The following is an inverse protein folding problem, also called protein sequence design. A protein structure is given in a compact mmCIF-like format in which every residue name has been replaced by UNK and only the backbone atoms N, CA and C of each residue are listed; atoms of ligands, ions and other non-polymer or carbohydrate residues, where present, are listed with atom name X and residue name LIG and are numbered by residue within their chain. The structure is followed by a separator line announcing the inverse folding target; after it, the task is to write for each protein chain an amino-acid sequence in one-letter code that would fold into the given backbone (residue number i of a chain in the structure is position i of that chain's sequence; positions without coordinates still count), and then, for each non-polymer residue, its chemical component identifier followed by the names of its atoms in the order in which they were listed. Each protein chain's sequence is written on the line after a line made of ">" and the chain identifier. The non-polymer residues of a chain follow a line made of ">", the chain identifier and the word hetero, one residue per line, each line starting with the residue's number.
data_IF_617629038535
#
_entry.id   IF_617629038535
#
_cell.length_a   1.000
_cell.length_b   1.000
_cell.length_c   1.000
_cell.angle_alpha   90.00
_cell.angle_beta   90.00
_cell.angle_gamma   90.00
#
_symmetry.space_group_name_H-M   'P 1'
#
loop_
_entity.id
_entity.type
_entity.pdbx_description
1 polymer ?
#
# COMPACT_ATOMS: atom_id res chain seq x y z
N UNK A 1 43.06 -3.35 6.72
CA UNK A 1 41.73 -2.76 6.96
C UNK A 1 40.81 -3.48 8.12
N UNK A 2 41.28 -3.44 9.39
CA UNK A 2 40.81 -3.64 10.50
C UNK A 2 38.80 -3.45 10.83
N UNK A 3 38.27 -4.46 10.80
CA UNK A 3 37.20 -4.18 11.11
C UNK A 3 36.28 -3.48 12.05
N UNK A 4 37.60 -2.86 13.25
CA UNK A 4 37.60 -1.88 13.80
C UNK A 4 37.17 -0.78 13.11
N UNK A 5 38.50 -0.40 12.71
CA UNK A 5 38.48 0.81 11.93
C UNK A 5 37.42 1.46 10.84
N UNK A 6 36.92 -0.05 10.51
CA UNK A 6 35.20 0.64 9.42
C UNK A 6 34.22 1.01 10.52
N UNK A 7 34.21 0.37 12.00
CA UNK A 7 32.93 0.71 12.55
C UNK A 7 33.15 2.70 13.41
N UNK A 8 34.00 3.06 13.63
CA UNK A 8 34.95 4.10 13.99
C UNK A 8 34.44 4.97 13.09
N UNK A 9 34.33 5.07 11.55
CA UNK A 9 34.60 6.07 11.02
C UNK A 9 32.57 6.68 10.27
N UNK A 10 31.54 6.18 11.65
CA UNK A 10 30.44 6.57 11.53
C UNK A 10 30.23 7.41 11.82
N UNK A 11 30.50 8.44 12.47
CA UNK A 11 30.40 10.10 12.52
C UNK A 11 30.66 10.90 12.13
N UNK A 12 29.73 12.13 11.57
CA UNK A 12 29.60 13.33 10.87
C UNK A 12 29.34 13.66 9.18
N UNK A 13 28.90 12.37 8.79
CA UNK A 13 28.04 12.94 7.61
C UNK A 13 27.82 11.63 7.02
N UNK A 14 27.11 10.66 7.74
CA UNK A 14 26.42 9.29 7.06
C UNK A 14 25.69 9.12 6.04
N UNK A 15 26.09 9.08 4.42
CA UNK A 15 24.89 9.27 3.53
C UNK A 15 23.72 7.89 4.05
N UNK A 16 22.80 8.23 3.59
CA UNK A 16 21.45 7.19 3.96
C UNK A 16 22.01 5.44 3.40
N UNK A 17 22.56 5.48 2.49
CA UNK A 17 22.86 4.24 1.88
C UNK A 17 24.03 3.05 2.76
N UNK A 18 24.95 4.53 3.78
CA UNK A 18 25.74 4.50 4.57
C UNK A 18 25.36 3.07 6.02
N UNK A 19 24.45 4.27 6.22
CA UNK A 19 23.04 3.58 7.41
C UNK A 19 22.87 2.36 6.95
N UNK A 20 22.48 1.85 5.55
CA UNK A 20 21.38 0.94 4.74
C UNK A 20 22.44 -0.13 4.87
N UNK A 21 23.79 0.07 4.48
CA UNK A 21 24.78 -1.37 4.44
C UNK A 21 24.89 -1.27 5.86
N UNK A 22 25.04 -0.65 6.68
CA UNK A 22 25.25 -1.34 8.09
C UNK A 22 24.43 -2.11 8.07
N UNK A 23 22.71 -1.81 8.94
CA UNK A 23 22.12 -2.45 8.59
C UNK A 23 21.49 -3.68 8.26
N UNK A 24 21.89 -3.79 7.20
CA UNK A 24 22.08 -5.02 6.24
C UNK A 24 22.76 -5.69 6.47
N UNK A 25 23.96 -5.74 7.23
CA UNK A 25 25.85 -6.41 7.63
C UNK A 25 24.93 -6.76 8.85
N UNK A 26 24.61 -5.90 9.81
CA UNK A 26 24.01 -6.33 11.40
C UNK A 26 23.25 -7.95 11.11
N UNK A 27 21.81 -7.44 10.02
CA UNK A 27 20.87 -8.29 9.76
C UNK A 27 21.59 -9.60 9.61
N UNK A 28 22.45 -9.56 8.59
CA UNK A 28 23.43 -11.24 7.95
C UNK A 28 24.11 -11.69 9.12
N UNK A 29 24.54 -10.72 9.92
CA UNK A 29 25.41 -11.25 11.05
C UNK A 29 24.79 -11.98 12.32
N UNK A 30 23.28 -11.61 12.43
CA UNK A 30 22.28 -12.04 13.46
C UNK A 30 21.67 -13.23 12.47
N UNK A 31 21.55 -13.09 11.24
CA UNK A 31 21.22 -14.18 10.76
C UNK A 31 22.22 -15.87 11.01
N UNK A 32 23.36 -15.59 10.65
CA UNK A 32 24.53 -16.45 10.46
C UNK A 32 24.78 -16.82 12.49
N UNK A 33 24.84 -15.85 12.73
CA UNK A 33 24.51 -16.55 14.44
C UNK A 33 23.66 -17.09 14.71
N UNK A 34 22.53 -17.30 14.18
CA UNK A 34 21.00 -18.31 14.74
C UNK A 34 21.37 -19.25 13.98
N UNK A 35 22.02 -19.72 12.54
CA UNK A 35 22.06 -20.84 12.02
C UNK A 35 23.31 -21.65 12.58
N UNK A 36 24.36 -20.69 13.11
CA UNK A 36 25.42 -21.73 14.19
C UNK A 36 25.00 -21.86 15.28
N UNK A 37 23.84 -21.33 15.66
CA UNK A 37 23.35 -21.62 17.21
C UNK A 37 22.98 -23.08 16.97
N UNK A 38 22.05 -22.77 16.14
CA UNK A 38 20.21 -23.89 15.85
C UNK A 38 20.96 -25.15 14.58
N UNK A 39 21.48 -24.24 13.89
CA UNK A 39 21.86 -25.34 12.89
C UNK A 39 23.45 -26.38 12.60
N UNK A 40 24.46 -25.68 13.82
CA UNK A 40 25.66 -26.18 13.58
C UNK A 40 26.62 -25.63 12.67
N UNK A 41 26.09 -24.69 11.67
CA UNK A 41 26.68 -24.46 10.27
C UNK A 41 27.31 -23.28 11.02
N UNK A 42 28.41 -22.82 10.59
CA UNK A 42 29.78 -21.98 11.00
C UNK A 42 29.50 -20.74 9.59
N UNK A 43 28.97 -20.11 9.33
CA UNK A 43 28.84 -18.99 8.44
C UNK A 43 30.27 -17.97 8.13
N UNK A 44 31.42 -18.16 6.81
CA UNK A 44 32.44 -17.16 6.76
C UNK A 44 31.72 -16.01 6.40
N UNK A 45 32.68 -15.14 7.10
CA UNK A 45 32.44 -13.03 6.86
C UNK A 45 32.33 -12.83 5.52
N UNK A 46 33.06 -13.19 4.28
CA UNK A 46 33.20 -12.89 3.58
C UNK A 46 31.81 -13.38 2.63
N UNK A 47 30.81 -14.54 3.32
CA UNK A 47 29.96 -14.95 2.72
C UNK A 47 28.50 -14.10 2.88
N UNK A 48 28.97 -13.56 4.70
CA UNK A 48 28.09 -12.74 5.57
C UNK A 48 27.76 -11.08 4.72
N UNK A 49 29.17 -10.90 4.28
CA UNK A 49 29.37 -9.72 3.58
C UNK A 49 28.73 -9.53 1.81
N UNK A 50 28.83 -11.02 1.11
CA UNK A 50 28.34 -10.66 0.02
C UNK A 50 26.82 -10.84 -0.10
N UNK A 51 26.30 -11.28 1.02
CA UNK A 51 24.81 -11.62 1.26
C UNK A 51 23.81 -10.18 1.04
N UNK A 52 24.66 -9.95 2.57
CA UNK A 52 24.68 -8.04 3.12
C UNK A 52 24.55 -7.33 1.74
N UNK A 53 25.68 -7.28 0.62
CA UNK A 53 26.10 -6.24 -0.31
C UNK A 53 24.63 -6.83 -1.36
N UNK A 54 24.25 -8.25 -1.53
CA UNK A 54 23.14 -8.65 -2.80
C UNK A 54 21.46 -8.29 -2.56
N UNK A 55 21.76 -7.71 -0.76
CA UNK A 55 20.89 -7.42 -0.17
C UNK A 55 20.77 -5.65 -0.81
N UNK A 56 21.24 -5.40 -0.32
CA UNK A 56 21.78 -3.65 -1.35
C UNK A 56 21.19 -3.36 -2.45
N UNK A 57 22.18 -4.11 -3.10
CA UNK A 57 21.72 -4.06 -5.02
C UNK A 57 20.46 -4.66 -5.27
N UNK A 58 19.65 -5.65 -4.34
CA UNK A 58 18.49 -6.04 -4.95
C UNK A 58 17.44 -4.74 -4.41
N UNK A 59 17.41 -3.65 -3.27
CA UNK A 59 17.01 -3.11 -2.85
C UNK A 59 17.26 -1.76 -3.70
N UNK A 60 18.38 -1.42 -4.47
CA UNK A 60 18.57 -0.42 -5.40
C UNK A 60 17.87 -0.79 -6.97
N UNK A 61 18.27 -1.89 -7.22
CA UNK A 61 17.66 -2.33 -8.45
C UNK A 61 15.78 -2.26 -8.21
N UNK A 62 15.03 -2.50 -6.91
CA UNK A 62 14.50 -2.40 -6.83
C UNK A 62 13.36 -0.53 -6.80
N UNK A 63 14.56 0.40 -6.44
CA UNK A 63 14.18 1.71 -6.45
C UNK A 63 14.31 2.12 -7.58
N UNK A 64 15.41 1.85 -8.33
CA UNK A 64 15.56 2.16 -9.91
C UNK A 64 14.31 1.57 -10.70
N UNK A 65 13.63 0.70 -10.80
CA UNK A 65 12.70 0.43 -10.99
C UNK A 65 11.32 1.05 -10.63
N UNK A 66 11.18 1.39 -9.36
CA UNK A 66 9.78 1.77 -8.91
C UNK A 66 10.00 3.66 -10.04
N UNK A 67 10.88 4.60 -9.44
CA UNK A 67 11.45 5.50 -10.47
C UNK A 67 11.04 5.63 -11.81
N UNK A 68 11.53 4.67 -12.51
CA UNK A 68 10.93 4.57 -13.77
C UNK A 68 9.53 4.10 -14.43
N UNK A 69 8.69 3.83 -13.17
CA UNK A 69 7.16 3.64 -13.23
C UNK A 69 6.52 4.61 -12.77
N UNK A 70 7.13 5.74 -12.28
CA UNK A 70 5.78 6.86 -11.70
C UNK A 70 5.42 7.41 -12.82
N UNK A 71 5.42 7.30 -14.06
CA UNK A 71 4.63 8.48 -15.75
C UNK A 71 4.46 7.53 -16.31
N UNK A 72 4.04 5.81 -15.61
CA UNK A 72 3.06 5.51 -16.99
C UNK A 72 1.73 5.13 -16.55
N UNK A 73 0.94 5.99 -17.20
CA UNK A 73 -0.77 5.81 -17.00
C UNK A 73 -1.20 4.38 -17.49
N UNK A 74 -1.86 3.84 -15.93
CA UNK A 74 -2.45 2.93 -15.76
C UNK A 74 -3.31 2.30 -17.16
N UNK A 75 -3.13 1.38 -18.23
CA UNK A 75 -3.49 1.14 -19.23
C UNK A 75 -4.76 0.07 -18.87
N UNK A 76 -6.08 1.21 -18.95
CA UNK A 76 -7.61 0.40 -18.25
C UNK A 76 -7.64 -0.98 -19.32
N UNK A 77 -7.92 -2.01 -19.21
CA UNK A 77 -9.02 -2.32 -19.87
C UNK A 77 -10.23 -1.61 -20.96
N UNK A 78 -10.20 -1.58 -22.19
CA UNK A 78 -11.30 -1.62 -22.82
C UNK A 78 -12.90 -1.74 -22.79
N UNK A 79 -13.85 -0.87 -21.84
CA UNK A 79 -15.33 -0.84 -21.72
C UNK A 79 -15.14 -1.18 -20.30
N UNK A 80 -14.10 -1.00 -19.40
CA UNK A 80 -14.33 -1.53 -17.65
C UNK A 80 -13.69 -0.39 -16.77
N UNK A 81 -14.41 -0.31 -15.86
CA UNK A 81 -14.44 0.56 -14.74
C UNK A 81 -13.04 0.15 -14.14
N UNK A 82 -12.39 1.28 -13.68
CA UNK A 82 -10.85 1.11 -12.41
C UNK A 82 -10.84 1.81 -11.56
N UNK A 83 -11.24 0.59 -10.39
CA UNK A 83 -11.06 1.47 -8.93
C UNK A 83 -9.35 0.96 -8.24
N UNK A 84 -8.95 2.08 -7.59
CA UNK A 84 -7.60 1.69 -7.25
C UNK A 84 -8.00 2.43 -5.49
N UNK A 85 -7.82 1.51 -4.96
CA UNK A 85 -7.58 1.73 -3.41
C UNK A 85 -6.40 1.51 -2.28
N UNK A 86 -6.16 2.48 -1.30
CA UNK A 86 -4.80 2.26 -0.58
C UNK A 86 -5.26 2.39 0.95
N UNK A 87 -4.86 1.63 1.87
CA UNK A 87 -4.78 2.00 2.71
C UNK A 87 -3.94 2.65 4.27
N UNK A 88 -3.65 4.20 4.74
CA UNK A 88 -2.57 4.30 5.36
C UNK A 88 -2.85 4.25 6.73
N UNK A 89 -1.64 3.67 7.74
CA UNK A 89 -1.93 3.90 8.69
C UNK A 89 -0.45 4.23 9.38
N UNK A 90 -0.70 5.08 10.50
CA UNK A 90 0.62 5.11 11.65
C UNK A 90 0.16 5.61 12.99
N UNK A 91 0.84 4.69 14.33
CA UNK A 91 0.29 4.71 15.53
C UNK A 91 -0.26 6.23 16.11
N UNK A 92 0.68 7.47 15.42
CA UNK A 92 0.44 8.15 16.37
C UNK A 92 -0.72 9.13 15.55
N UNK A 93 -0.89 9.01 14.16
CA UNK A 93 -1.96 9.57 13.25
C UNK A 93 -3.10 8.85 12.97
N UNK A 94 -3.47 7.79 13.23
CA UNK A 94 -4.37 6.45 12.60
C UNK A 94 -4.62 6.09 11.67
N UNK A 95 -5.38 6.04 11.13
CA UNK A 95 -5.91 5.42 9.83
C UNK A 95 -6.23 6.19 8.70
N UNK A 96 -6.17 6.16 7.72
CA UNK A 96 -6.66 6.81 6.29
C UNK A 96 -6.65 5.92 5.21
N UNK A 97 -7.74 6.09 4.60
CA UNK A 97 -8.04 4.87 3.10
C UNK A 97 -8.28 6.25 2.35
N UNK A 98 -8.07 5.67 1.07
CA UNK A 98 -7.78 6.86 0.12
C UNK A 98 -8.27 5.70 -1.50
N UNK A 99 -9.56 6.26 -2.47
CA UNK A 99 -9.92 5.41 -3.16
C UNK A 99 -10.32 6.79 -4.52
N UNK A 100 -9.84 6.12 -5.68
CA UNK A 100 -9.90 6.69 -7.13
C UNK A 100 -10.59 5.42 -7.83
N UNK A 101 -11.50 6.49 -8.80
CA UNK A 101 -12.34 5.51 -9.72
C UNK A 101 -12.35 6.53 -10.95
N UNK A 102 -11.99 5.00 -11.73
CA UNK A 102 -11.45 5.93 -13.29
C UNK A 102 -12.62 5.58 -14.25
N UNK A 103 -12.99 6.16 -15.45
CA UNK A 103 -14.34 5.55 -16.36
C UNK A 103 -13.75 4.31 -17.18
N UNK A 104 -13.92 4.30 -18.52
CA UNK A 104 -13.93 3.13 -19.60
C UNK A 104 -13.27 4.00 -20.55
N UNK A 105 -13.27 5.16 -20.07
CA UNK A 105 -11.77 5.91 -21.10
C UNK A 105 -10.61 5.60 -20.60
N UNK A 106 -10.93 5.75 -18.83
CA UNK A 106 -9.16 6.10 -18.17
C UNK A 106 -9.08 7.39 -17.51
N UNK A 107 -10.45 8.02 -17.78
CA UNK A 107 -10.36 9.63 -17.03
C UNK A 107 -10.95 9.15 -15.42
N UNK A 108 -10.00 10.00 -14.91
CA UNK A 108 -10.38 9.90 -13.48
C UNK A 108 -11.93 10.98 -12.89
N UNK A 109 -13.02 9.90 -12.85
CA UNK A 109 -14.24 10.45 -12.24
C UNK A 109 -14.92 10.65 -10.78
N UNK A 110 -13.90 9.94 -10.25
CA UNK A 110 -14.46 9.61 -7.89
C UNK A 110 -13.36 9.59 -7.74
N UNK A 111 -13.21 10.13 -6.85
CA UNK A 111 -12.43 10.26 -5.15
C UNK A 111 -12.98 10.30 -4.08
N UNK A 112 -12.76 9.24 -3.24
CA UNK A 112 -13.14 9.19 -2.26
C UNK A 112 -11.93 8.73 -0.98
N UNK A 113 -11.96 9.81 0.11
CA UNK A 113 -10.67 9.89 1.55
C UNK A 113 -11.61 9.59 2.47
N UNK A 114 -11.17 8.75 3.51
CA UNK A 114 -12.04 8.70 5.00
C UNK A 114 -10.77 8.38 5.89
N UNK A 115 -10.80 9.16 7.38
CA UNK A 115 -10.06 8.71 8.39
C UNK A 115 -10.92 7.58 9.12
N UNK A 116 -10.23 6.50 9.73
CA UNK A 116 -10.55 5.29 10.29
C UNK A 116 -9.69 4.91 11.53
N UNK A 117 -10.32 4.52 12.27
CA UNK A 117 -10.00 4.10 13.59
C UNK A 117 -9.51 2.52 13.22
N UNK A 118 -7.89 2.18 12.12
CA UNK A 118 -7.82 1.43 11.93
C UNK A 118 -7.20 0.61 13.00
N UNK A 119 -6.69 -0.56 13.81
CA UNK A 119 -5.98 -0.87 14.32
C UNK A 119 -4.50 -0.77 13.94
N UNK A 120 -4.07 -0.93 12.63
CA UNK A 120 -2.73 -1.35 11.80
C UNK A 120 -2.93 -0.95 10.53
N UNK A 121 -1.64 -1.21 9.98
CA UNK A 121 -1.91 -1.25 8.52
C UNK A 121 -2.83 -1.96 7.86
N UNK A 122 -2.22 -3.79 7.82
CA UNK A 122 -3.47 -4.06 7.42
C UNK A 122 -5.18 -3.97 7.50
N UNK A 123 -5.29 -3.25 8.45
CA UNK A 123 -6.60 -3.36 8.67
C UNK A 123 -6.91 -2.27 8.38
N UNK A 124 -6.07 -1.26 8.07
CA UNK A 124 -6.33 -0.05 7.06
C UNK A 124 -6.55 -0.18 5.65
N UNK A 125 -5.80 -1.12 5.05
CA UNK A 125 -6.13 -1.46 3.54
C UNK A 125 -7.66 -2.19 3.63
N UNK A 126 -7.67 -3.11 4.72
CA UNK A 126 -8.92 -3.77 4.39
C UNK A 126 -10.02 -2.95 4.41
N UNK A 127 -10.28 -1.88 5.43
CA UNK A 127 -10.97 -0.84 5.63
C UNK A 127 -11.38 0.22 4.03
N UNK A 128 -10.10 0.30 3.17
CA UNK A 128 -10.07 0.80 2.01
C UNK A 128 -10.79 0.27 1.23
N UNK A 129 -10.54 -1.32 1.27
CA UNK A 129 -11.44 -1.86 0.04
C UNK A 129 -12.68 -2.57 0.40
N UNK A 130 -12.81 -2.44 1.60
CA UNK A 130 -14.28 -2.12 1.57
C UNK A 130 -15.11 -1.13 0.91
N UNK A 131 -14.32 0.17 1.39
CA UNK A 131 -15.16 1.38 1.25
C UNK A 131 -14.87 0.95 -0.52
N UNK A 132 -14.23 0.86 -1.19
CA UNK A 132 -13.93 0.62 -2.46
C UNK A 132 -15.51 -0.52 -3.36
N UNK A 133 -15.95 -1.93 -2.58
CA UNK A 133 -17.11 -2.59 -2.36
C UNK A 133 -18.12 -2.15 -2.34
N UNK A 134 -17.97 -1.32 -1.13
CA UNK A 134 -19.60 -0.72 -0.82
C UNK A 134 -19.78 0.62 -2.40
N UNK A 135 -18.63 1.28 -2.30
CA UNK A 135 -18.90 1.99 -3.69
C UNK A 135 -19.72 1.35 -4.69
N UNK A 136 -18.78 0.07 -5.13
CA UNK A 136 -19.12 -0.74 -6.50
C UNK A 136 -20.71 -0.99 -5.89
N UNK A 137 -21.01 -1.84 -4.80
CA UNK A 137 -22.42 -1.85 -4.41
C UNK A 137 -23.07 -1.27 -4.65
N UNK A 138 -23.19 -0.21 -4.15
CA UNK A 138 -23.84 1.31 -4.30
C UNK A 138 -24.01 1.69 -5.73
N UNK A 139 -23.03 1.61 -6.74
CA UNK A 139 -23.45 2.52 -8.11
C UNK A 139 -24.31 1.18 -8.89
N UNK A 140 -24.94 1.92 -9.39
CA UNK A 140 -26.69 1.81 -9.79
C UNK A 140 -26.57 1.40 -11.32
N UNK A 141 -25.15 1.73 -12.06
CA UNK A 141 -24.48 2.16 -13.36
C UNK A 141 -24.10 0.32 -13.76
N UNK A 142 -24.90 -0.60 -14.99
CA UNK A 142 -24.57 -1.60 -15.66
C UNK A 142 -22.76 -1.39 -15.72
N UNK A 143 -22.09 -2.29 -15.57
CA UNK A 143 -20.66 -2.69 -15.83
C UNK A 143 -19.96 -3.39 -14.69
N UNK A 144 -18.63 -4.10 -15.09
CA UNK A 144 -17.65 -4.72 -14.90
C UNK A 144 -16.90 -3.44 -13.90
N UNK A 145 -16.24 -4.00 -13.26
CA UNK A 145 -15.55 -3.10 -12.10
C UNK A 145 -14.09 -4.15 -11.97
N UNK A 146 -13.29 -3.20 -12.27
CA UNK A 146 -11.71 -4.09 -11.91
C UNK A 146 -11.22 -2.76 -10.77
N UNK A 147 -11.07 -3.56 -9.20
CA UNK A 147 -10.80 -3.49 -8.06
C UNK A 147 -9.23 -3.80 -7.64
N UNK A 148 -8.14 -2.52 -7.99
CA UNK A 148 -7.01 -2.94 -7.27
C UNK A 148 -6.74 -2.55 -5.69
N UNK A 149 -5.62 -3.47 -5.44
CA UNK A 149 -4.70 -3.09 -3.96
C UNK A 149 -3.76 -3.64 -4.55
N UNK A 150 -2.51 -2.88 -3.40
CA UNK A 150 -1.28 -3.60 -3.49
C UNK A 150 -0.80 -4.24 -2.10
N UNK A 151 -2.13 -4.97 -1.49
CA UNK A 151 -2.32 -5.85 -0.26
C UNK A 151 -2.48 -7.08 -0.88
N UNK A 152 -1.14 -8.01 -1.36
CA UNK A 152 -1.05 -9.37 -1.34
C UNK A 152 -1.97 -10.21 -0.76
N UNK A 153 -1.92 -10.46 0.45
CA UNK A 153 -2.49 -10.68 1.54
C UNK A 153 -4.29 -10.60 1.83
N UNK A 154 -4.20 -9.14 1.46
CA UNK A 154 -5.86 -9.16 1.83
C UNK A 154 -6.61 -9.19 0.37
N UNK A 155 -5.44 -9.69 -1.10
CA UNK A 155 -6.30 -9.76 -2.31
C UNK A 155 -6.60 -11.51 -2.10
N UNK A 156 -5.79 -12.49 -1.60
CA UNK A 156 -5.86 -13.97 -1.34
C UNK A 156 -6.71 -14.31 -0.44
N UNK A 157 -6.72 -13.50 0.71
CA UNK A 157 -8.15 -13.25 1.21
C UNK A 157 -9.45 -13.50 0.85
N UNK A 158 -9.72 -12.56 0.34
CA UNK A 158 -10.71 -11.72 -0.33
C UNK A 158 -11.46 -12.14 -1.73
N UNK A 159 -10.24 -12.63 -2.48
CA UNK A 159 -10.76 -13.39 -3.58
C UNK A 159 -10.13 -14.37 -3.73
N UNK A 160 -9.00 -15.05 -3.53
CA UNK A 160 -8.60 -16.57 -3.81
C UNK A 160 -8.94 -17.75 -2.72
N UNK A 161 -10.02 -16.40 -1.93
CA UNK A 161 -11.10 -16.95 -0.68
C UNK A 161 -10.05 -17.99 0.25
N UNK A 162 -9.01 -17.76 0.64
CA UNK A 162 -8.13 -18.46 1.71
C UNK A 162 -7.43 -17.34 3.26
N UNK A 163 -8.77 -17.45 3.66
CA UNK A 163 -8.81 -16.51 4.56
C UNK A 163 -8.07 -16.90 6.00
N UNK A 164 -7.19 -17.93 5.98
CA UNK A 164 -6.48 -18.63 7.25
C UNK A 164 -4.95 -17.80 7.19
N UNK A 165 -5.12 -17.51 8.62
CA UNK A 165 -3.69 -16.66 8.70
C UNK A 165 -3.88 -15.04 8.08
N UNK A 166 -4.42 -14.61 8.46
CA UNK A 166 -5.00 -12.84 8.30
C UNK A 166 -3.45 -12.39 9.27
N UNK A 167 -3.10 -11.42 8.73
CA UNK A 167 -1.58 -10.83 9.96
C UNK A 167 -2.41 -9.84 10.98
N UNK A 168 -4.13 -9.52 11.04
CA UNK A 168 -4.17 -8.90 12.07
C UNK A 168 -5.83 -9.34 12.35
N UNK A 169 -5.78 -10.16 13.87
CA UNK A 169 -7.60 -10.30 14.04
C UNK A 169 -8.47 -9.34 14.27
N UNK A 170 -7.94 -7.77 14.45
CA UNK A 170 -8.64 -6.81 14.25
C UNK A 170 -9.32 -6.40 13.17
N UNK A 171 -8.55 -7.03 12.00
CA UNK A 171 -9.00 -6.90 10.48
C UNK A 171 -10.05 -8.27 9.81
N UNK A 172 -10.24 -9.00 10.83
CA UNK A 172 -10.70 -10.30 10.55
C UNK A 172 -12.31 -10.00 10.14
N UNK A 173 -13.10 -9.25 10.91
CA UNK A 173 -14.56 -9.03 10.49
C UNK A 173 -14.26 -7.81 9.31
N UNK A 174 -13.57 -6.75 9.15
CA UNK A 174 -13.77 -6.23 7.67
C UNK A 174 -13.39 -7.31 6.46
N UNK A 175 -12.30 -8.19 7.20
CA UNK A 175 -11.89 -8.64 5.42
C UNK A 175 -13.14 -9.74 5.61
N UNK A 176 -13.83 -10.10 6.12
CA UNK A 176 -15.23 -11.23 5.89
C UNK A 176 -15.98 -10.30 5.29
N UNK A 177 -16.57 -9.11 5.78
CA UNK A 177 -17.38 -8.07 4.95
C UNK A 177 -16.64 -8.17 3.70
N UNK A 178 -15.27 -7.87 3.33
CA UNK A 178 -14.81 -8.11 1.84
C UNK A 178 -15.41 -9.05 0.79
N UNK A 179 -15.07 -9.98 1.93
CA UNK A 179 -15.44 -11.24 1.03
C UNK A 179 -16.60 -11.38 0.86
N UNK A 180 -17.56 -11.21 1.67
CA UNK A 180 -19.17 -11.47 1.32
C UNK A 180 -19.75 -10.38 0.22
N UNK A 181 -19.12 -9.22 0.17
CA UNK A 181 -19.40 -8.27 -1.05
C UNK A 181 -18.96 -8.44 -2.08
N UNK A 182 -17.75 -9.08 -2.07
CA UNK A 182 -17.09 -9.34 -3.50
C UNK A 182 -17.78 -10.68 -3.92
N UNK A 183 -17.96 -11.59 -3.03
CA UNK A 183 -19.16 -13.08 -3.67
C UNK A 183 -20.44 -12.09 -4.33
N UNK A 184 -20.64 -11.63 -3.21
CA UNK A 184 -22.31 -10.88 -3.70
C UNK A 184 -22.38 -10.25 -5.18
N UNK A 185 -20.93 -9.67 -5.49
CA UNK A 185 -20.50 -8.85 -6.78
C UNK A 185 -19.26 -10.01 -7.97
N UNK A 186 -19.67 -10.96 -7.77
CA UNK A 186 -18.73 -11.85 -8.37
C UNK A 186 -18.57 -11.74 -10.17
N UNK A 187 -19.41 -11.27 -10.40
CA UNK A 187 -19.87 -11.20 -11.65
C UNK A 187 -19.84 -9.89 -12.40
N UNK A 188 -19.48 -8.64 -11.30
CA UNK A 188 -19.64 -7.63 -11.58
C UNK A 188 -18.10 -6.80 -10.95
N UNK A 189 -17.42 -7.36 -10.07
CA UNK A 189 -16.47 -7.01 -9.34
C UNK A 189 -15.35 -8.06 -9.46
N UNK A 190 -13.68 -7.78 -9.96
CA UNK A 190 -12.95 -8.61 -10.09
C UNK A 190 -11.64 -7.58 -9.35
N UNK A 191 -11.20 -8.52 -8.12
CA UNK A 191 -10.57 -8.15 -7.32
C UNK A 191 -9.00 -8.53 -8.18
N UNK A 192 -7.94 -7.57 -8.23
CA UNK A 192 -6.57 -7.66 -8.15
C UNK A 192 -5.48 -7.08 -7.80
N UNK A 193 -4.41 -7.95 -7.36
CA UNK A 193 -3.20 -7.09 -6.24
C UNK A 193 -2.42 -6.36 -7.60
N UNK A 194 -1.71 -5.53 -7.40
CA UNK A 194 -0.77 -4.81 -8.23
C UNK A 194 0.24 -3.57 -7.67
N UNK A 195 1.12 -3.51 -7.78
CA UNK A 195 2.44 -2.60 -7.45
C UNK A 195 1.73 -1.60 -6.79
N UNK A 196 2.33 -1.45 -5.51
CA UNK A 196 2.41 -0.06 -4.99
C UNK A 196 2.29 1.17 -5.75
N UNK A 197 3.78 1.62 -6.96
CA UNK A 197 4.09 2.45 -8.08
C UNK A 197 2.83 2.92 -8.78
N UNK A 198 1.76 1.94 -8.77
CA UNK A 198 0.66 2.27 -9.31
C UNK A 198 -0.79 3.07 -8.90
N UNK A 199 -0.47 2.84 -7.73
CA UNK A 199 -1.54 3.25 -6.74
C UNK A 199 -1.22 4.86 -6.04
N UNK A 200 -0.90 5.84 -7.04
CA UNK A 200 -0.03 7.02 -6.61
C UNK A 200 -1.09 8.11 -5.80
N UNK A 201 -2.59 7.78 -7.22
CA UNK A 201 -3.84 8.93 -6.34
C UNK A 201 -4.35 8.16 -4.98
N UNK A 202 -4.59 7.14 -5.03
CA UNK A 202 -4.76 6.66 -3.83
C UNK A 202 -4.25 6.60 -2.01
N UNK A 203 -3.18 6.39 -2.86
CA UNK A 203 -1.54 6.42 -1.65
C UNK A 203 -1.64 7.83 -1.00
N UNK A 204 -1.58 9.27 -1.87
CA UNK A 204 -1.60 10.31 -1.41
C UNK A 204 -2.80 10.59 -0.55
N UNK A 205 -4.21 10.34 -0.87
CA UNK A 205 -5.51 10.32 -0.80
C UNK A 205 -5.83 9.74 0.40
N UNK A 206 -5.12 8.58 0.88
CA UNK A 206 -5.11 7.95 2.80
C UNK A 206 -4.10 8.49 3.10
N UNK A 207 -2.92 8.86 2.97
CA UNK A 207 -2.03 9.87 3.40
C UNK A 207 -2.91 10.83 4.19
N UNK A 208 -3.18 11.58 3.12
CA UNK A 208 -4.14 12.91 3.14
C UNK A 208 -5.15 13.06 4.63
N UNK A 209 -5.90 11.65 3.89
CA UNK A 209 -6.78 12.20 5.13
C UNK A 209 -6.67 11.51 6.35
N UNK A 210 -5.51 10.56 6.84
CA UNK A 210 -4.86 10.26 8.07
C UNK A 210 -4.02 11.70 8.92
N UNK A 211 -3.49 12.35 7.56
CA UNK A 211 -2.62 13.37 8.89
C UNK A 211 -3.85 14.40 8.50
N UNK A 212 -5.07 14.60 7.90
CA UNK A 212 -6.03 15.42 8.49
C UNK A 212 -6.62 15.66 10.07
N UNK A 213 -6.75 16.93 10.03
CA UNK A 213 -7.17 17.02 11.54
C UNK A 213 -8.74 16.95 11.89
N UNK A 214 -9.07 16.12 13.32
CA UNK A 214 -10.60 15.82 12.79
C UNK A 214 -11.74 16.86 12.78
N UNK A 215 -11.47 18.31 12.51
CA UNK A 215 -12.22 19.57 12.38
C UNK A 215 -11.99 19.38 11.14
N UNK A 216 -11.77 19.25 10.18
CA UNK A 216 -11.88 19.45 8.77
C UNK A 216 -12.32 18.49 7.69
N UNK A 217 -13.42 19.00 7.03
CA UNK A 217 -15.28 18.24 6.75
C UNK A 217 -14.30 16.89 6.32
N UNK A 218 -14.21 15.80 6.92
CA UNK A 218 -14.26 14.66 6.11
C UNK A 218 -15.01 13.97 7.12
N UNK A 219 -16.39 14.07 5.86
CA UNK A 219 -17.36 12.89 6.24
C UNK A 219 -17.21 11.83 6.98
N UNK A 220 -17.72 11.12 8.19
CA UNK A 220 -16.78 9.80 8.64
C UNK A 220 -17.80 8.65 7.84
N UNK A 221 -16.55 7.30 7.85
CA UNK A 221 -16.91 6.54 6.88
C UNK A 221 -18.04 5.92 7.71
N UNK A 222 -19.29 6.37 7.08
CA UNK A 222 -20.80 5.88 7.35
C UNK A 222 -20.85 6.25 5.42
N UNK A 223 -21.26 4.76 5.17
CA UNK A 223 -21.36 5.05 3.57
C UNK A 223 -22.81 5.73 3.28
N UNK A 224 -22.31 6.41 2.79
CA UNK A 224 -23.33 7.78 2.16
C UNK A 224 -22.41 7.97 1.03
N UNK A 225 -23.01 7.36 -0.33
CA UNK A 225 -22.94 7.34 -1.70
C UNK A 225 -23.29 9.39 -2.10
N UNK A 226 -21.98 9.90 -2.41
CA UNK A 226 -22.09 10.96 -2.42
C UNK A 226 -22.68 11.13 -4.08
N UNK A 227 -23.12 11.13 -4.76
CA UNK A 227 -23.09 11.81 -6.56
C UNK A 227 -22.68 13.27 -6.36
N UNK A 228 -21.24 12.98 -6.79
CA UNK A 228 -20.35 14.32 -7.05
C UNK A 228 -20.40 14.32 -8.37
N UNK A 229 -21.15 15.91 -9.27
CA UNK A 229 -21.03 16.07 -10.10
C UNK A 229 -19.62 16.87 -10.63
N UNK A 230 -18.49 15.83 -10.68
CA UNK A 230 -17.16 16.45 -11.34
C UNK A 230 -17.20 17.45 -12.40
N UNK A 231 -17.39 18.24 -12.36
CA UNK A 231 -17.45 19.50 -13.82
C UNK A 231 -16.54 20.82 -12.97
N UNK A 232 -16.24 21.22 -12.09
CA UNK A 232 -16.10 22.56 -11.67
C UNK A 232 -15.28 23.06 -10.31
N UNK A 233 -14.21 22.12 -9.66
CA UNK A 233 -13.15 22.13 -8.33
C UNK A 233 -12.09 21.75 -8.17
N UNK A 234 -11.67 20.74 -9.08
CA UNK A 234 -9.92 20.51 -8.96
C UNK A 234 -9.76 21.46 -9.57
N UNK A 235 -9.62 22.48 -10.05
CA UNK A 235 -8.70 23.56 -10.96
C UNK A 235 -7.50 24.48 -9.64
N UNK A 236 -8.57 24.54 -8.30
CA UNK A 236 -8.53 25.49 -7.48
C UNK A 236 -7.27 25.68 -6.40
N UNK A 237 -7.23 23.82 -6.01
CA UNK A 237 -6.52 24.07 -5.07
C UNK A 237 -5.24 23.28 -5.45
N UNK A 238 -4.29 22.90 -6.48
CA UNK A 238 -3.33 22.44 -6.71
C UNK A 238 -1.86 23.32 -7.25
N UNK A 239 -2.34 24.89 -7.58
CA UNK A 239 -1.23 25.54 -7.64
C UNK A 239 -1.02 26.58 -6.73
N UNK A 240 -0.29 26.45 -5.87
CA UNK A 240 0.62 27.47 -5.47
C UNK A 240 1.58 26.48 -4.02
N UNK A 241 2.69 26.59 -4.58
CA UNK A 241 3.43 26.57 -3.57
C UNK A 241 4.83 26.86 -4.77
N UNK A 242 4.96 28.34 -3.94
CA UNK A 242 6.77 28.98 -4.39
C UNK A 242 7.55 28.34 -2.96
#
# INVERSE_FOLDING_TARGET
>A
MNLSETVLMINDALDSDQIMDFCNIMWELWKARNEEVIGGKKIPPPEILNKASSIQRSINQQATTAILREGQPMTVPAGVRVILTDGSWDPNHGAGTGLAVYNRRGDLVFVQYGKGDAADAFHAEAEALLAALCYVQGASQEGRFYLYTDCKVLHTAVYEKQIQNLPSWQAAETVKRCSILQQNMENRVIVQHITRAALTTPHALANWARRSRKNEAGTPLQCQIAHLDVKHNLDEHFFTLQ
#
